data_IF_868494094915
#
_entry.id   IF_868494094915
#
_cell.length_a   1.000
_cell.length_b   1.000
_cell.length_c   1.000
_cell.angle_alpha   90.00
_cell.angle_beta   90.00
_cell.angle_gamma   90.00
#
_symmetry.space_group_name_H-M   'P 1'
#
loop_
_entity.id
_entity.type
_entity.pdbx_description
1 polymer ?
#
# COMPACT_ATOMS: atom_id res chain seq x y z
N UNK A 1 -9.37 16.85 1.93
CA UNK A 1 -7.47 16.28 2.14
C UNK A 1 -7.72 15.74 0.85
N UNK A 2 -6.88 15.58 0.06
CA UNK A 2 -6.92 14.73 -1.73
C UNK A 2 -6.59 13.29 -0.92
N UNK A 3 -7.35 12.63 -2.28
CA UNK A 3 -6.81 11.04 -2.06
C UNK A 3 -5.36 10.79 -2.01
N UNK A 4 -4.61 9.80 -1.48
CA UNK A 4 -3.70 9.24 -1.78
C UNK A 4 -3.20 8.84 -2.98
N UNK A 5 -1.66 9.37 -3.27
CA UNK A 5 -1.48 9.02 -4.60
C UNK A 5 -0.43 7.49 -4.42
N UNK A 6 -1.66 6.91 -4.50
CA UNK A 6 -1.17 5.38 -4.66
C UNK A 6 0.20 5.01 -5.67
N UNK A 7 0.16 5.51 -6.85
CA UNK A 7 1.14 5.24 -7.55
C UNK A 7 2.39 5.77 -7.29
N UNK A 8 2.81 6.51 -6.54
CA UNK A 8 3.49 7.55 -5.85
C UNK A 8 4.15 6.68 -4.37
N UNK A 9 3.17 6.04 -3.61
CA UNK A 9 3.68 5.60 -2.64
C UNK A 9 4.45 4.45 -2.97
N UNK A 10 3.69 3.62 -3.90
CA UNK A 10 4.25 2.20 -3.94
C UNK A 10 5.61 2.53 -4.74
N UNK A 11 6.10 3.44 -5.74
CA UNK A 11 7.24 3.95 -6.50
C UNK A 11 8.13 4.25 -5.14
N UNK A 12 8.03 4.59 -3.67
CA UNK A 12 8.91 4.70 -2.74
C UNK A 12 9.27 3.56 -2.74
N UNK A 13 8.28 1.86 -2.47
CA UNK A 13 8.64 0.85 -2.40
C UNK A 13 9.40 0.23 -2.54
N UNK A 14 9.41 0.97 -3.82
CA UNK A 14 10.62 -0.23 -5.13
C UNK A 14 9.59 -1.87 -5.70
N UNK A 15 8.78 -1.62 -5.20
CA UNK A 15 7.59 -2.80 -5.47
C UNK A 15 7.12 -2.77 -6.88
N UNK A 16 6.87 -3.84 -7.44
CA UNK A 16 5.47 -4.10 -8.23
C UNK A 16 4.32 -3.98 -7.64
N UNK A 17 3.12 -3.83 -8.82
CA UNK A 17 1.79 -3.77 -7.90
C UNK A 17 1.26 -4.71 -7.46
N UNK A 18 1.96 -5.98 -7.69
CA UNK A 18 1.46 -7.62 -7.28
C UNK A 18 2.07 -7.92 -5.98
N UNK A 19 3.55 -7.29 -5.38
CA UNK A 19 4.04 -6.91 -4.08
C UNK A 19 3.45 -6.38 -3.03
N UNK A 20 3.06 -5.04 -3.59
CA UNK A 20 2.93 -3.77 -2.74
C UNK A 20 1.37 -4.05 -2.58
N UNK A 21 0.60 -5.18 -3.12
CA UNK A 21 -0.87 -5.00 -3.51
C UNK A 21 -0.98 -6.22 -2.25
N UNK A 22 -0.33 -7.39 -1.99
CA UNK A 22 0.32 -8.30 -1.25
C UNK A 22 0.36 -8.06 0.07
N UNK A 23 1.65 -6.55 0.48
CA UNK A 23 2.02 -5.75 1.36
C UNK A 23 0.84 -5.18 1.93
N UNK A 24 -0.46 -4.43 1.37
CA UNK A 24 -1.06 -3.79 1.90
C UNK A 24 -2.56 -4.90 2.06
N UNK A 25 -2.56 -6.10 1.68
CA UNK A 25 -3.61 -6.95 1.87
C UNK A 25 -4.73 -6.99 0.94
N UNK A 26 -4.67 -6.93 -0.11
CA UNK A 26 -5.57 -6.62 -1.26
C UNK A 26 -5.44 -6.67 -2.36
N UNK A 27 -6.45 -7.02 -3.42
CA UNK A 27 -6.15 -8.17 -4.53
C UNK A 27 -5.80 -6.74 -5.55
N UNK A 28 -4.64 -7.38 -6.31
CA UNK A 28 -3.96 -6.49 -7.80
C UNK A 28 -4.93 -5.55 -8.28
N UNK A 29 -6.01 -6.55 -8.29
CA UNK A 29 -7.01 -5.54 -9.21
C UNK A 29 -7.58 -4.08 -8.80
N UNK A 30 -8.12 -4.18 -6.86
CA UNK A 30 -8.18 -3.13 -6.26
C UNK A 30 -6.70 -2.10 -6.16
N UNK A 31 -5.64 -2.38 -6.18
CA UNK A 31 -4.55 -1.83 -6.03
C UNK A 31 -4.67 -1.11 -7.64
N UNK A 32 -5.13 -1.30 -8.54
CA UNK A 32 -4.73 -1.16 -9.99
C UNK A 32 -6.24 -0.13 -10.14
N UNK A 33 -7.58 -0.30 -9.65
CA UNK A 33 -8.09 0.44 -9.91
C UNK A 33 -7.72 1.97 -8.52
N UNK A 34 -7.36 1.46 -7.94
CA UNK A 34 -6.47 3.24 -7.33
C UNK A 34 -5.59 4.01 -8.08
N UNK A 35 -4.85 3.03 -8.89
CA UNK A 35 -3.88 3.69 -8.96
C UNK A 35 -4.03 4.38 -10.24
N UNK A 36 -5.41 4.04 -11.04
CA UNK A 36 -5.82 4.59 -12.20
C UNK A 36 -6.76 5.47 -12.10
N UNK A 37 -7.16 5.50 -10.89
CA UNK A 37 -8.36 6.60 -10.64
C UNK A 37 -9.73 6.31 -10.40
N UNK A 38 -9.93 5.00 -11.03
CA UNK A 38 -10.91 4.49 -11.22
C UNK A 38 -12.38 4.20 -10.10
N UNK A 39 -11.68 3.82 -9.06
CA UNK A 39 -11.93 3.80 -7.65
C UNK A 39 -11.27 4.52 -6.34
N UNK A 40 -11.57 5.67 -5.68
CA UNK A 40 -10.25 5.42 -4.74
C UNK A 40 -10.67 4.49 -3.19
N UNK A 41 -9.25 4.72 -2.51
CA UNK A 41 -9.28 4.12 -1.59
C UNK A 41 -9.89 4.77 -0.26
N UNK A 42 -10.44 4.02 0.33
CA UNK A 42 -11.54 4.44 1.36
C UNK A 42 -11.06 3.82 3.00
N UNK A 43 -11.86 3.98 3.83
CA UNK A 43 -11.88 3.65 5.11
C UNK A 43 -10.55 3.43 5.74
N UNK A 44 -10.10 2.18 6.31
CA UNK A 44 -9.03 1.44 6.72
C UNK A 44 -7.73 1.76 5.19
N UNK A 45 -8.39 1.52 4.19
CA UNK A 45 -7.37 1.54 3.02
C UNK A 45 -6.53 2.61 2.79
N UNK A 46 -7.41 3.81 3.40
CA UNK A 46 -7.15 4.93 3.12
C UNK A 46 -6.17 5.59 4.13
N UNK A 47 -6.39 4.92 5.28
CA UNK A 47 -5.14 5.43 6.48
C UNK A 47 -4.00 4.61 6.39
N UNK A 48 -3.93 3.10 6.24
CA UNK A 48 -2.88 2.18 5.70
C UNK A 48 -2.01 2.82 4.69
N UNK A 49 -2.51 3.39 3.27
CA UNK A 49 -1.19 4.28 2.40
C UNK A 49 -1.40 5.11 3.11
N UNK A 50 -1.57 6.20 3.95
CA UNK A 50 -1.00 7.10 4.20
C UNK A 50 -0.30 7.06 5.66
N UNK A 51 -0.50 5.97 5.97
CA UNK A 51 0.88 5.51 7.12
C UNK A 51 1.66 4.91 6.71
N UNK A 52 1.76 3.78 5.34
CA UNK A 52 2.46 4.00 4.34
C UNK A 52 3.34 4.92 3.62
N UNK A 53 2.89 6.34 3.58
CA UNK A 53 3.23 7.64 2.77
C UNK A 53 3.66 7.91 3.84
N UNK A 54 3.87 8.22 5.24
CA UNK A 54 4.64 8.72 5.97
C UNK A 54 5.35 8.27 6.98
N UNK A 55 5.24 6.75 7.36
CA UNK A 55 5.99 5.52 7.62
C UNK A 55 6.28 4.73 7.24
N UNK A 56 7.12 4.85 6.25
CA UNK A 56 7.61 3.45 5.74
C UNK A 56 7.84 2.26 6.55
N UNK A 57 9.10 2.70 7.32
CA UNK A 57 9.86 1.86 8.31
C UNK A 57 8.71 0.91 9.13
N UNK A 58 7.69 1.31 9.79
CA UNK A 58 6.22 1.29 10.34
C UNK A 58 5.88 -0.14 9.64
N UNK A 59 5.70 -0.46 8.52
CA UNK A 59 5.14 -1.24 7.44
C UNK A 59 5.82 -1.95 7.16
N UNK A 60 7.06 -1.82 7.12
CA UNK A 60 8.44 -3.37 7.15
C UNK A 60 8.37 -3.95 8.20
N UNK A 61 8.33 -3.12 9.51
CA UNK A 61 8.61 -3.60 10.26
C UNK A 61 7.75 -4.61 10.75
N UNK A 62 6.61 -4.67 10.86
CA UNK A 62 4.70 -5.48 10.69
C UNK A 62 5.44 -6.79 9.57
N UNK A 63 5.60 -6.11 8.26
CA UNK A 63 5.90 -7.03 7.44
C UNK A 63 6.76 -8.34 7.39
N UNK A 64 8.45 -7.61 7.89
CA UNK A 64 9.43 -8.58 7.74
C UNK A 64 9.46 -9.22 8.86
N UNK A 65 9.07 -8.92 10.26
CA UNK A 65 9.02 -9.64 11.45
C UNK A 65 8.07 -10.80 10.80
N UNK A 66 6.92 -10.41 10.31
CA UNK A 66 6.25 -11.64 9.83
C UNK A 66 6.83 -12.71 9.10
N UNK A 67 7.98 -12.59 8.32
CA UNK A 67 8.67 -13.75 7.68
C UNK A 67 9.90 -14.45 8.27
N UNK A 68 10.06 -13.85 9.73
CA UNK A 68 11.69 -13.95 10.48
C UNK A 68 10.80 -15.49 11.45
N UNK A 69 9.45 -15.21 11.78
CA UNK A 69 9.03 -16.20 11.72
C UNK A 69 7.97 -17.30 11.49
N UNK A 70 8.41 -17.73 9.98
CA UNK A 70 7.81 -18.29 9.66
C UNK A 70 8.58 -19.88 9.25
#
# INVERSE_FOLDING_TARGET
>A
MAAPDVKQIRGRYELSQSEFAALLGVNIKTLQNWEQGRRLPQGAARVLLLVADKHPDAVWDVVHRGLAHS
#
